data_IF_054903350614
#
_entry.id   IF_054903350614
#
_cell.length_a   1.000
_cell.length_b   1.000
_cell.length_c   1.000
_cell.angle_alpha   90.00
_cell.angle_beta   90.00
_cell.angle_gamma   90.00
#
_symmetry.space_group_name_H-M   'P 1'
#
loop_
_entity.id
_entity.type
_entity.pdbx_description
1 polymer ?
#
# COMPACT_ATOMS: atom_id res chain seq x y z
N UNK A 1 -37.54 -29.94 40.22
CA UNK A 1 -36.46 -30.28 39.15
C UNK A 1 -36.48 -30.48 38.05
N UNK A 2 -37.51 -30.13 37.21
CA UNK A 2 -37.77 -31.27 36.11
C UNK A 2 -37.99 -30.39 34.75
N UNK A 3 -38.67 -29.63 35.01
CA UNK A 3 -39.13 -28.60 34.36
C UNK A 3 -38.02 -27.68 33.11
N UNK A 4 -37.52 -27.48 33.74
CA UNK A 4 -35.82 -26.48 33.31
C UNK A 4 -35.23 -27.72 32.85
N UNK A 5 -35.19 -28.91 33.75
CA UNK A 5 -33.71 -30.03 32.93
C UNK A 5 -34.20 -30.60 31.74
N UNK A 6 -35.95 -31.14 31.41
CA UNK A 6 -36.46 -31.26 30.45
C UNK A 6 -36.20 -29.61 29.09
N UNK A 7 -36.84 -28.93 29.58
CA UNK A 7 -36.51 -28.01 28.76
C UNK A 7 -34.89 -27.69 28.04
N UNK A 8 -34.11 -27.98 28.84
CA UNK A 8 -32.54 -27.90 28.29
C UNK A 8 -32.17 -29.02 27.70
N UNK A 9 -32.58 -30.45 27.78
CA UNK A 9 -32.79 -31.37 27.09
C UNK A 9 -33.64 -31.11 25.34
N UNK A 10 -34.86 -30.28 25.91
CA UNK A 10 -35.65 -30.24 24.18
C UNK A 10 -34.74 -29.17 23.40
N UNK A 11 -34.18 -27.98 23.93
CA UNK A 11 -33.21 -27.18 23.15
C UNK A 11 -32.05 -27.84 23.19
N UNK A 12 -31.49 -28.69 23.76
CA UNK A 12 -29.94 -29.19 23.56
C UNK A 12 -30.37 -30.38 21.47
N UNK A 13 -31.86 -31.26 21.57
CA UNK A 13 -32.19 -32.20 21.05
C UNK A 13 -33.12 -31.52 19.90
N UNK A 14 -32.90 -30.46 20.07
CA UNK A 14 -34.09 -29.48 18.85
C UNK A 14 -33.50 -27.82 19.19
N UNK A 15 -32.14 -27.65 18.47
CA UNK A 15 -31.61 -26.17 18.42
C UNK A 15 -32.14 -25.28 17.81
N UNK A 16 -32.76 -24.12 18.15
CA UNK A 16 -33.30 -23.09 17.26
C UNK A 16 -32.45 -22.84 15.97
N UNK A 17 -32.98 -22.42 14.83
CA UNK A 17 -31.93 -22.20 13.62
C UNK A 17 -31.02 -21.03 13.85
N UNK A 18 -30.97 -20.10 15.24
CA UNK A 18 -29.72 -19.53 15.38
C UNK A 18 -29.23 -19.98 16.21
N UNK A 19 -29.24 -21.09 17.58
CA UNK A 19 -28.31 -21.59 17.53
C UNK A 19 -27.31 -23.09 17.21
N UNK A 20 -28.40 -23.45 16.01
CA UNK A 20 -27.93 -24.19 14.48
C UNK A 20 -26.55 -23.33 13.80
N UNK A 21 -26.94 -22.28 13.61
CA UNK A 21 -25.91 -21.18 12.94
C UNK A 21 -24.75 -20.81 13.98
N UNK A 22 -24.34 -21.25 14.03
CA UNK A 22 -23.17 -20.99 15.30
C UNK A 22 -21.67 -19.67 14.19
N UNK A 23 -22.51 -19.14 13.21
CA UNK A 23 -21.89 -17.94 12.41
C UNK A 23 -22.66 -17.16 12.20
N UNK A 24 -23.01 -15.49 12.40
CA UNK A 24 -23.80 -14.70 11.63
C UNK A 24 -23.03 -14.19 10.27
N UNK A 25 -24.10 -14.31 9.38
CA UNK A 25 -23.65 -13.38 8.42
C UNK A 25 -25.12 -12.46 8.20
N UNK A 26 -25.17 -11.35 7.46
CA UNK A 26 -25.87 -10.22 6.88
C UNK A 26 -26.86 -11.20 5.44
N UNK A 27 -28.08 -10.39 5.72
CA UNK A 27 -29.11 -10.66 4.61
C UNK A 27 -28.63 -10.86 3.17
N UNK A 28 -27.53 -9.81 2.70
CA UNK A 28 -26.96 -9.58 1.68
C UNK A 28 -25.85 -10.74 1.32
N UNK A 29 -25.19 -10.88 2.69
CA UNK A 29 -24.21 -12.17 2.57
C UNK A 29 -24.80 -13.47 1.85
N UNK A 30 -25.69 -13.71 2.33
CA UNK A 30 -27.20 -14.89 2.15
C UNK A 30 -26.17 -16.24 2.32
N UNK A 31 -26.01 -16.13 3.89
CA UNK A 31 -25.12 -17.27 4.41
C UNK A 31 -23.75 -18.03 3.62
N UNK A 32 -22.56 -16.92 3.71
CA UNK A 32 -21.39 -16.85 3.00
C UNK A 32 -21.65 -17.61 1.37
N UNK A 33 -22.60 -16.78 0.90
CA UNK A 33 -22.86 -16.96 -0.49
C UNK A 33 -22.02 -15.73 -1.51
N UNK A 34 -22.65 -14.72 -0.67
CA UNK A 34 -22.16 -13.57 -1.50
C UNK A 34 -21.35 -12.46 -0.80
N UNK A 35 -20.08 -11.51 -1.18
CA UNK A 35 -20.12 -10.70 -0.41
C UNK A 35 -20.50 -9.23 -1.11
N UNK A 36 -21.16 -8.53 0.72
CA UNK A 36 -21.38 -7.47 0.55
C UNK A 36 -21.00 -6.25 0.44
N UNK A 37 -19.95 -5.54 -0.76
CA UNK A 37 -19.37 -4.81 -0.37
C UNK A 37 -19.43 -3.62 -0.86
N UNK A 38 -20.76 -3.05 -0.32
CA UNK A 38 -21.70 -1.75 -0.12
C UNK A 38 -21.11 -0.62 -0.06
N UNK A 39 -20.52 -1.20 1.51
CA UNK A 39 -19.76 -0.20 2.44
C UNK A 39 -18.54 0.13 1.76
N UNK A 40 -17.63 -0.69 1.61
CA UNK A 40 -16.58 -0.79 0.83
C UNK A 40 -16.40 0.30 -0.37
N UNK A 41 -17.38 -0.05 -1.51
CA UNK A 41 -17.64 1.01 -2.19
C UNK A 41 -18.14 2.81 -1.89
N UNK A 42 -19.22 2.75 -0.68
CA UNK A 42 -19.19 3.67 -0.08
C UNK A 42 -17.72 4.45 -0.31
N UNK A 43 -16.87 4.27 0.76
CA UNK A 43 -15.75 4.33 1.08
C UNK A 43 -14.69 4.90 -0.23
N UNK A 44 -14.98 3.86 -0.81
CA UNK A 44 -13.89 4.25 -2.44
C UNK A 44 -14.32 5.08 -2.82
N UNK A 45 -15.70 5.60 -3.26
CA UNK A 45 -16.05 6.74 -3.87
C UNK A 45 -15.58 8.21 -3.40
N UNK A 46 -15.55 7.90 -2.14
CA UNK A 46 -14.94 9.00 -1.01
C UNK A 46 -13.36 9.45 -0.83
N UNK A 47 -12.89 8.50 -1.87
CA UNK A 47 -11.19 8.75 -1.65
C UNK A 47 -10.73 10.11 -2.39
N UNK A 48 -10.12 10.64 -1.96
CA UNK A 48 -9.64 12.28 -2.42
C UNK A 48 -9.10 12.00 -4.37
N UNK A 49 -9.37 12.04 -4.84
CA UNK A 49 -9.15 12.32 -6.86
C UNK A 49 -10.04 10.61 -7.14
N UNK A 50 -10.73 10.11 -6.53
CA UNK A 50 -11.06 8.82 -7.56
C UNK A 50 -12.40 9.57 -8.09
N UNK A 51 -12.57 8.86 -9.30
CA UNK A 51 -13.50 9.29 -9.98
C UNK A 51 -14.65 8.25 -9.75
N UNK A 52 -15.99 9.11 -10.04
CA UNK A 52 -17.15 9.09 -10.38
C UNK A 52 -17.80 8.08 -10.62
N UNK A 53 -17.45 6.47 -9.68
CA UNK A 53 -17.72 5.08 -10.26
C UNK A 53 -18.17 4.58 -10.13
N UNK A 54 -19.37 4.03 -11.06
CA UNK A 54 -20.83 3.58 -10.54
C UNK A 54 -20.84 1.92 -9.79
N UNK A 55 -21.35 1.51 -8.80
CA UNK A 55 -21.47 0.52 -8.51
C UNK A 55 -20.93 -0.69 -8.62
N UNK A 56 -21.24 -0.70 -10.49
CA UNK A 56 -21.68 -2.26 -11.22
C UNK A 56 -20.02 -2.16 -11.73
N UNK A 57 -19.63 -0.94 -11.96
CA UNK A 57 -18.08 -0.68 -12.15
C UNK A 57 -17.06 -1.21 -11.58
N UNK A 58 -17.12 -0.48 -10.02
CA UNK A 58 -16.57 -1.03 -9.11
C UNK A 58 -16.09 -2.42 -8.40
N UNK A 59 -17.46 -2.69 -9.09
CA UNK A 59 -17.34 -4.46 -8.57
C UNK A 59 -16.75 -5.39 -9.77
N UNK A 60 -16.66 -4.38 -10.77
CA UNK A 60 -15.76 -5.29 -11.98
C UNK A 60 -13.89 -4.83 -12.10
N UNK A 61 -13.49 -4.25 -10.71
CA UNK A 61 -12.81 -3.74 -10.74
C UNK A 61 -11.64 -3.51 -9.56
N UNK A 62 -12.64 -3.71 -8.53
CA UNK A 62 -11.99 -3.89 -7.33
C UNK A 62 -11.28 -4.67 -6.49
N UNK A 63 -10.94 -5.67 -7.03
CA UNK A 63 -9.93 -6.36 -7.07
C UNK A 63 -8.33 -6.02 -7.77
N UNK A 64 -8.65 -5.02 -8.89
CA UNK A 64 -7.28 -4.62 -9.81
C UNK A 64 -7.03 -3.46 -9.28
N UNK A 65 -6.46 -3.42 -7.77
CA UNK A 65 -5.67 -2.39 -6.87
C UNK A 65 -4.42 -2.45 -7.34
N UNK A 66 -3.96 -2.70 -8.53
CA UNK A 66 -2.53 -2.24 -9.12
C UNK A 66 -2.90 -1.36 -10.48
N UNK A 67 -4.07 -1.13 -11.08
CA UNK A 67 -4.31 -0.08 -11.79
C UNK A 67 -4.61 1.26 -10.72
N UNK A 68 -4.76 1.76 -9.85
CA UNK A 68 -4.98 2.28 -8.71
C UNK A 68 -3.50 3.29 -9.10
N UNK A 69 -3.74 4.97 -9.36
CA UNK A 69 -2.05 5.57 -9.08
C UNK A 69 -1.23 5.56 -8.09
N UNK A 70 -0.26 5.38 -8.18
CA UNK A 70 0.91 5.66 -6.80
C UNK A 70 0.14 6.76 -5.91
N UNK A 71 0.18 7.91 -6.59
CA UNK A 71 -0.26 9.53 -6.06
C UNK A 71 -1.33 9.20 -5.21
N UNK A 72 -2.14 8.49 -5.75
CA UNK A 72 -3.85 7.85 -4.94
C UNK A 72 -3.73 6.95 -3.75
N UNK A 73 -2.49 6.07 -3.73
CA UNK A 73 -2.35 5.43 -2.68
C UNK A 73 -1.67 5.92 -1.23
N UNK A 74 -2.76 6.90 -0.98
CA UNK A 74 -2.36 7.80 0.26
C UNK A 74 -2.86 7.26 1.59
N UNK A 75 -2.85 7.78 2.75
CA UNK A 75 -3.43 7.41 4.04
C UNK A 75 -5.08 7.25 4.28
N UNK A 76 -5.59 7.74 3.06
CA UNK A 76 -6.84 7.34 2.94
C UNK A 76 -7.39 5.95 2.31
N UNK A 77 -6.40 6.17 1.30
CA UNK A 77 -6.64 4.65 0.33
C UNK A 77 -6.03 3.88 1.57
N UNK A 78 -4.91 3.80 2.43
CA UNK A 78 -4.87 2.74 3.61
C UNK A 78 -5.89 2.52 4.21
N UNK A 79 -6.30 3.74 4.99
CA UNK A 79 -7.77 3.09 5.34
C UNK A 79 -8.98 2.39 4.82
N UNK A 80 -8.71 2.66 4.11
CA UNK A 80 -9.78 1.76 2.88
C UNK A 80 -9.34 0.35 2.46
N UNK A 81 -8.12 0.48 2.59
CA UNK A 81 -7.69 -1.10 2.72
C UNK A 81 -7.89 -1.82 3.79
N UNK A 82 -7.28 -1.42 4.91
CA UNK A 82 -7.15 -1.76 5.87
C UNK A 82 -9.10 -2.41 6.54
N UNK A 83 -10.13 -1.38 6.22
CA UNK A 83 -11.75 -1.92 6.63
C UNK A 83 -11.68 -3.27 5.11
N UNK A 84 -11.40 -3.08 3.90
CA UNK A 84 -11.66 -4.03 3.20
C UNK A 84 -11.27 -5.26 3.56
N UNK A 85 -10.08 -5.70 4.19
CA UNK A 85 -9.13 -6.52 4.23
C UNK A 85 -9.66 -7.25 5.68
N UNK A 86 -9.98 -5.98 6.48
CA UNK A 86 -11.08 -7.12 7.79
C UNK A 86 -12.25 -6.99 7.61
N UNK A 87 -12.91 -6.85 6.36
CA UNK A 87 -14.08 -7.13 6.21
C UNK A 87 -13.51 -8.72 5.69
N UNK A 88 -12.65 -9.01 4.22
CA UNK A 88 -12.35 -10.08 4.00
C UNK A 88 -11.83 -10.94 4.94
N UNK A 89 -11.00 -10.63 5.95
CA UNK A 89 -10.79 -11.83 6.92
C UNK A 89 -11.40 -12.18 7.22
N UNK A 90 -12.65 -11.98 8.38
CA UNK A 90 -13.69 -11.57 8.91
C UNK A 90 -14.59 -12.60 8.20
N UNK A 91 -14.78 -12.19 6.64
CA UNK A 91 -15.56 -13.06 5.79
C UNK A 91 -15.35 -14.40 5.69
N UNK A 92 -13.85 -14.14 5.54
CA UNK A 92 -13.08 -16.00 5.51
C UNK A 92 -13.27 -16.60 6.38
N UNK A 93 -13.14 -16.62 7.64
CA UNK A 93 -13.03 -16.99 8.88
C UNK A 93 -14.72 -17.75 9.24
N UNK A 94 -15.86 -17.02 8.43
CA UNK A 94 -17.16 -17.36 8.51
C UNK A 94 -16.58 -18.50 7.59
N UNK A 95 -17.05 -18.35 6.61
CA UNK A 95 -17.33 -19.21 5.31
C UNK A 95 -15.81 -20.34 5.37
N UNK A 96 -14.65 -20.41 6.22
CA UNK A 96 -13.65 -21.09 6.38
C UNK A 96 -12.92 -21.36 7.45
N UNK A 97 -13.78 -21.90 8.32
CA UNK A 97 -12.84 -21.88 9.77
C UNK A 97 -11.92 -22.91 9.90
N UNK A 98 -11.93 -23.69 9.43
CA UNK A 98 -10.33 -24.39 9.07
C UNK A 98 -9.46 -23.97 8.51
N UNK A 99 -9.30 -23.15 7.96
CA UNK A 99 -7.90 -22.56 7.69
C UNK A 99 -7.46 -22.01 8.45
N UNK A 100 -5.92 -22.24 8.51
CA UNK A 100 -5.16 -22.00 9.16
C UNK A 100 -4.33 -20.54 8.76
N UNK A 101 -5.04 -18.94 9.27
CA UNK A 101 -5.06 -17.74 9.18
C UNK A 101 -3.35 -17.55 9.35
N UNK A 102 -2.26 -18.06 10.68
CA UNK A 102 -1.25 -18.08 10.91
C UNK A 102 -0.34 -18.37 9.28
N UNK A 103 -0.69 -19.74 8.76
CA UNK A 103 0.02 -20.37 8.07
C UNK A 103 -0.33 -19.71 6.73
N UNK A 104 -1.50 -19.08 6.51
CA UNK A 104 -2.09 -17.73 5.60
C UNK A 104 -0.92 -16.77 5.64
N UNK A 105 -1.54 -15.87 6.50
CA UNK A 105 -0.56 -14.56 6.88
C UNK A 105 1.23 -14.71 6.48
N UNK A 106 1.49 -16.11 7.23
CA UNK A 106 3.11 -16.47 7.30
C UNK A 106 3.52 -16.83 5.46
N UNK A 107 2.41 -17.46 4.57
CA UNK A 107 2.30 -17.78 3.19
C UNK A 107 2.63 -16.06 2.42
N UNK A 108 1.65 -15.16 2.66
CA UNK A 108 1.60 -13.95 2.18
C UNK A 108 2.90 -12.96 2.06
N UNK A 109 3.02 -12.83 3.70
CA UNK A 109 4.16 -12.39 3.52
C UNK A 109 5.48 -12.89 3.14
N UNK A 110 5.95 -14.31 3.29
CA UNK A 110 7.07 -14.84 2.33
C UNK A 110 6.99 -14.33 0.71
N UNK A 111 5.65 -14.91 0.12
CA UNK A 111 6.02 -14.25 -1.39
C UNK A 111 5.86 -12.80 -1.62
N UNK A 112 5.32 -12.19 -0.74
CA UNK A 112 4.85 -10.66 -0.86
C UNK A 112 6.54 -10.07 -0.68
N UNK A 113 7.46 -10.47 0.23
CA UNK A 113 9.05 -10.12 0.63
C UNK A 113 9.64 -10.78 -0.85
N UNK A 114 9.48 -11.69 -1.10
CA UNK A 114 10.09 -11.97 -2.31
C UNK A 114 9.47 -11.01 -3.91
N UNK A 115 8.71 -10.88 -3.84
CA UNK A 115 7.78 -10.21 -4.96
C UNK A 115 8.37 -8.66 -5.25
N UNK A 116 8.31 -8.22 -3.61
CA UNK A 116 8.73 -6.91 -3.07
C UNK A 116 10.39 -6.30 -3.32
N UNK A 117 11.18 -7.45 -3.14
CA UNK A 117 12.72 -7.57 -3.21
C UNK A 117 12.88 -7.35 -4.59
N UNK A 118 12.49 -8.40 -5.33
CA UNK A 118 12.32 -8.74 -6.66
C UNK A 118 11.70 -7.25 -7.45
N UNK A 119 11.02 -6.34 -7.03
CA UNK A 119 10.33 -5.57 -7.76
C UNK A 119 9.56 -5.83 -8.80
N UNK A 120 9.14 -7.10 -8.71
CA UNK A 120 8.18 -7.27 -9.25
C UNK A 120 6.21 -8.05 -8.44
N UNK A 121 6.22 -6.95 -7.92
CA UNK A 121 4.92 -6.55 -7.29
C UNK A 121 3.68 -5.43 -7.77
N UNK A 122 2.63 -6.30 -8.17
CA UNK A 122 1.39 -5.09 -9.10
C UNK A 122 1.50 -3.88 -8.47
N UNK A 123 1.35 -2.85 -8.92
CA UNK A 123 0.91 -1.86 -9.06
C UNK A 123 1.91 -0.97 -8.02
N UNK A 124 3.31 -1.35 -8.11
CA UNK A 124 4.07 -0.99 -7.13
C UNK A 124 5.53 -1.10 -8.14
N UNK A 125 5.78 -0.76 -9.23
CA UNK A 125 6.77 -0.49 -10.09
C UNK A 125 8.26 -0.50 -9.11
N UNK A 126 9.49 -0.97 -9.00
CA UNK A 126 10.55 -0.47 -9.19
C UNK A 126 10.86 0.93 -9.49
N UNK A 127 11.37 1.93 -8.38
CA UNK A 127 11.52 3.23 -9.15
C UNK A 127 12.90 2.44 -10.01
N UNK A 128 13.01 2.25 -11.01
CA UNK A 128 13.83 2.17 -12.19
C UNK A 128 13.98 3.39 -12.18
N UNK A 129 15.00 4.39 -11.59
CA UNK A 129 14.95 5.75 -11.57
C UNK A 129 14.60 6.62 -12.53
N UNK A 130 13.31 7.35 -12.35
CA UNK A 130 12.86 8.01 -14.12
C UNK A 130 13.95 8.80 -14.03
N UNK A 131 14.64 8.39 -15.17
CA UNK A 131 15.79 9.20 -15.58
C UNK A 131 15.32 10.42 -16.49
N UNK A 132 14.04 10.12 -16.67
CA UNK A 132 13.08 11.53 -16.82
C UNK A 132 13.09 12.48 -16.17
N UNK A 133 13.01 12.51 -14.70
CA UNK A 133 12.67 14.07 -13.84
C UNK A 133 13.40 14.29 -12.74
N UNK A 134 14.53 12.94 -12.52
CA UNK A 134 15.93 13.58 -11.70
C UNK A 134 17.04 12.74 -12.56
N UNK A 135 17.25 14.39 -13.62
CA UNK A 135 18.46 14.07 -14.13
C UNK A 135 19.65 14.38 -12.90
N UNK A 136 19.93 14.07 -11.94
CA UNK A 136 20.74 13.89 -10.90
C UNK A 136 21.55 12.67 -10.97
N UNK A 137 22.39 12.54 -12.22
CA UNK A 137 23.38 11.32 -12.72
C UNK A 137 24.33 11.53 -11.06
N UNK A 138 25.08 10.57 -10.00
CA UNK A 138 25.92 10.56 -9.31
C UNK A 138 26.91 11.68 -9.66
N UNK A 139 27.81 12.67 -9.64
CA UNK A 139 28.46 13.28 -10.18
C UNK A 139 29.29 12.70 -9.50
N UNK A 140 30.30 11.87 -10.08
CA UNK A 140 31.82 11.14 -9.75
C UNK A 140 32.73 12.61 -9.56
N UNK A 141 32.71 12.78 -7.75
CA UNK A 141 33.56 13.89 -7.68
C UNK A 141 34.95 13.68 -7.66
N UNK A 142 35.57 12.16 -7.69
CA UNK A 142 37.14 11.84 -7.84
C UNK A 142 37.55 12.39 -9.43
N UNK A 143 36.70 12.49 -10.76
CA UNK A 143 37.52 13.29 -11.90
C UNK A 143 37.76 14.30 -11.50
N UNK A 144 37.24 14.95 -10.77
CA UNK A 144 37.55 16.30 -10.69
C UNK A 144 38.39 17.30 -9.94
N UNK A 145 39.39 18.04 -10.25
CA UNK A 145 40.66 18.32 -9.61
C UNK A 145 40.44 19.80 -9.04
N UNK A 146 39.16 20.38 -9.49
CA UNK A 146 39.04 21.53 -9.08
C UNK A 146 37.75 21.73 -8.80
N UNK A 147 37.01 23.05 -8.43
CA UNK A 147 35.70 23.56 -7.97
C UNK A 147 35.46 23.94 -9.48
N UNK A 148 36.30 24.96 -10.08
CA UNK A 148 36.09 25.48 -11.15
C UNK A 148 36.15 24.49 -12.17
N UNK A 149 36.07 23.43 -12.52
CA UNK A 149 35.93 22.08 -13.67
C UNK A 149 34.53 21.86 -13.19
N UNK A 150 34.28 21.60 -12.32
CA UNK A 150 32.80 21.74 -11.79
C UNK A 150 31.42 22.33 -12.36
N UNK A 151 31.95 24.01 -12.01
CA UNK A 151 31.54 25.32 -12.56
C UNK A 151 31.41 25.21 -13.99
N UNK A 152 31.98 24.44 -14.99
CA UNK A 152 32.07 24.25 -16.34
C UNK A 152 31.35 23.51 -16.89
N UNK A 153 30.44 22.46 -15.92
CA UNK A 153 29.03 21.13 -16.17
C UNK A 153 28.21 22.42 -16.55
N UNK A 154 28.00 23.35 -16.04
CA UNK A 154 26.47 24.28 -15.95
C UNK A 154 25.66 23.78 -14.97
N UNK A 155 25.37 25.67 -14.69
CA UNK A 155 23.90 25.26 -13.94
C UNK A 155 22.79 24.21 -13.40
N UNK A 156 22.91 23.47 -14.22
CA UNK A 156 21.96 22.46 -14.39
C UNK A 156 22.11 21.39 -13.72
N UNK A 157 23.60 20.91 -14.09
CA UNK A 157 24.13 19.57 -13.98
C UNK A 157 24.60 19.95 -12.22
N UNK A 158 25.19 21.54 -11.95
CA UNK A 158 25.48 21.36 -10.57
C UNK A 158 24.33 21.15 -9.26
N UNK A 159 22.90 22.27 -10.34
CA UNK A 159 21.37 22.31 -8.88
C UNK A 159 21.26 20.50 -9.01
N UNK A 160 21.35 19.76 -10.09
CA UNK A 160 21.08 18.32 -10.18
C UNK A 160 22.11 17.21 -8.98
N UNK A 161 23.01 17.56 -9.14
CA UNK A 161 23.92 16.52 -8.20
C UNK A 161 23.83 17.26 -6.04
N UNK A 162 23.62 18.79 -6.15
CA UNK A 162 23.72 19.14 -4.84
C UNK A 162 22.47 18.55 -4.52
N UNK A 163 21.42 18.40 -5.35
CA UNK A 163 19.73 18.17 -4.93
C UNK A 163 20.11 16.55 -4.55
N UNK A 164 21.01 15.71 -5.53
CA UNK A 164 20.98 14.28 -5.23
C UNK A 164 21.96 14.30 -4.09
N UNK A 165 22.64 15.14 -3.15
CA UNK A 165 23.31 15.22 -2.14
C UNK A 165 22.56 15.40 -1.12
N UNK A 166 21.27 15.86 -1.30
CA UNK A 166 20.23 16.68 -0.33
C UNK A 166 20.72 18.02 0.12
N UNK A 167 21.85 18.67 -0.39
CA UNK A 167 22.36 20.09 -0.22
C UNK A 167 21.56 21.22 -0.33
N UNK A 168 21.65 22.58 -0.37
CA UNK A 168 20.79 23.55 -0.78
C UNK A 168 21.46 23.76 -2.13
N UNK A 169 20.71 24.09 -2.80
CA UNK A 169 21.12 24.74 -4.31
C UNK A 169 20.87 26.08 -4.55
N UNK A 170 20.78 26.98 -3.60
CA UNK A 170 20.67 28.11 -3.51
C UNK A 170 22.30 29.09 -3.96
N UNK A 171 22.54 29.97 -4.56
CA UNK A 171 23.45 30.82 -4.90
C UNK A 171 23.84 30.89 -6.31
N UNK A 172 24.89 31.93 -6.52
CA UNK A 172 25.37 31.63 -7.85
C UNK A 172 26.30 30.51 -8.11
N UNK A 173 26.53 30.27 -9.41
CA UNK A 173 26.89 28.62 -9.96
C UNK A 173 27.98 28.52 -9.14
N UNK A 174 28.94 29.36 -9.33
CA UNK A 174 30.57 29.22 -8.63
C UNK A 174 30.63 28.88 -6.98
N UNK A 175 29.17 28.89 -6.20
CA UNK A 175 29.04 29.08 -4.82
C UNK A 175 28.01 27.29 -4.56
N UNK A 176 27.27 26.94 -5.58
CA UNK A 176 27.09 25.49 -6.36
C UNK A 176 28.08 24.68 -6.20
N UNK A 177 29.25 25.06 -7.20
CA UNK A 177 30.37 24.49 -7.68
C UNK A 177 31.08 23.93 -6.52
N UNK A 178 31.81 25.06 -5.68
CA UNK A 178 32.76 24.80 -4.43
C UNK A 178 31.40 23.94 -3.03
N UNK A 179 30.16 24.16 -3.18
CA UNK A 179 29.39 23.85 -2.10
C UNK A 179 29.68 22.10 -2.53
N UNK A 180 29.56 21.83 -4.02
CA UNK A 180 29.36 20.30 -4.24
C UNK A 180 30.89 19.65 -3.86
N UNK A 181 32.25 20.35 -4.63
CA UNK A 181 33.03 20.38 -4.35
C UNK A 181 34.18 19.47 -2.74
N UNK A 182 33.05 20.25 -2.33
CA UNK A 182 33.95 20.32 -0.53
C UNK A 182 33.28 19.19 0.04
N UNK A 183 32.01 18.48 -0.54
CA UNK A 183 31.86 17.11 -0.40
C UNK A 183 32.79 16.22 -0.82
N UNK A 184 33.55 16.07 -1.64
CA UNK A 184 34.58 15.68 -2.47
C UNK A 184 35.26 14.74 -0.83
N UNK A 185 35.23 13.15 -1.21
CA UNK A 185 35.64 12.55 0.31
C UNK A 185 35.36 12.95 1.54
N UNK A 186 34.59 13.24 1.50
CA UNK A 186 33.83 13.42 3.04
C UNK A 186 32.62 12.45 3.07
N UNK A 187 32.43 11.63 4.31
CA UNK A 187 31.14 11.12 4.27
C UNK A 187 30.06 12.29 4.70
N UNK A 188 28.61 11.86 4.44
CA UNK A 188 27.53 12.93 4.43
C UNK A 188 27.19 12.91 5.91
N UNK A 189 27.21 11.90 6.51
CA UNK A 189 27.35 12.34 8.06
C UNK A 189 28.48 13.27 9.10
N UNK A 190 29.83 13.79 8.28
CA UNK A 190 30.77 14.51 8.62
C UNK A 190 30.07 16.38 8.22
N UNK A 191 29.72 16.49 7.45
CA UNK A 191 28.86 17.65 6.46
C UNK A 191 27.95 18.34 7.70
N UNK A 192 28.20 19.63 7.85
CA UNK A 192 27.63 20.53 7.99
C UNK A 192 25.78 20.98 8.20
N UNK A 193 24.91 20.66 8.94
CA UNK A 193 23.61 20.24 8.59
C UNK A 193 23.12 21.52 8.50
N UNK A 194 23.87 22.28 8.44
CA UNK A 194 23.22 24.20 7.74
C UNK A 194 22.85 23.96 6.82
N UNK A 195 23.92 23.27 5.82
CA UNK A 195 24.16 22.81 4.06
C UNK A 195 23.33 22.33 3.84
N UNK A 196 22.22 21.20 4.40
CA UNK A 196 20.89 20.80 4.11
C UNK A 196 20.15 21.50 3.82
N UNK A 197 19.31 21.21 2.66
CA UNK A 197 18.42 21.74 1.99
C UNK A 197 17.25 21.30 3.50
N UNK A 198 16.26 22.26 4.29
CA UNK A 198 15.21 22.22 5.17
C UNK A 198 14.26 21.87 3.83
N UNK A 199 13.64 20.42 3.80
CA UNK A 199 12.84 20.03 3.09
C UNK A 199 11.75 19.60 3.72
N UNK A 200 10.61 19.64 3.90
CA UNK A 200 9.79 18.84 4.47
C UNK A 200 10.09 17.25 4.08
N UNK A 201 9.99 17.12 3.13
CA UNK A 201 10.51 15.28 2.19
C UNK A 201 11.87 15.66 3.32
N UNK A 202 12.49 15.83 3.83
CA UNK A 202 13.99 14.90 4.42
C UNK A 202 13.59 14.15 5.89
N UNK A 203 12.02 14.26 6.30
CA UNK A 203 11.54 13.22 7.28
C UNK A 203 11.45 11.61 6.44
N UNK A 204 11.36 12.14 5.07
CA UNK A 204 12.54 10.62 4.61
C UNK A 204 12.68 9.77 3.52
N UNK A 205 12.58 9.80 1.93
CA UNK A 205 12.68 8.30 1.39
C UNK A 205 12.50 7.75 1.98
N UNK A 206 13.27 7.13 2.98
CA UNK A 206 12.90 5.96 3.72
C UNK A 206 11.74 6.05 4.51
N UNK A 207 11.03 6.70 5.19
CA UNK A 207 9.31 6.79 5.66
C UNK A 207 8.46 6.94 4.38
N UNK A 208 8.85 7.53 3.12
CA UNK A 208 7.84 7.21 2.00
C UNK A 208 7.95 5.38 1.88
N UNK A 209 8.90 4.74 1.89
CA UNK A 209 9.26 3.30 1.15
C UNK A 209 8.67 2.69 2.28
N UNK A 210 8.56 2.73 3.27
CA UNK A 210 7.84 2.31 4.68
C UNK A 210 6.59 2.08 4.63
N UNK A 211 5.55 3.50 4.43
CA UNK A 211 4.53 3.63 4.46
C UNK A 211 4.40 2.70 2.40
N UNK A 212 5.48 3.13 1.69
CA UNK A 212 4.89 2.07 0.55
C UNK A 212 5.00 0.61 0.59
N UNK A 213 5.37 0.06 1.43
CA UNK A 213 5.58 -1.18 2.17
C UNK A 213 4.32 -1.86 2.37
N UNK A 214 4.08 -0.84 3.77
CA UNK A 214 2.79 -1.28 4.28
C UNK A 214 1.34 -1.40 3.47
N UNK A 215 1.43 -0.51 2.40
CA UNK A 215 0.28 -0.52 1.97
C UNK A 215 0.45 -1.62 0.54
N UNK A 216 1.57 -1.84 -0.22
CA UNK A 216 2.12 -2.77 -0.73
C UNK A 216 1.91 -4.65 -0.09
N UNK A 217 1.60 -4.49 1.10
CA UNK A 217 1.25 -5.36 2.15
C UNK A 217 0.13 -5.63 2.11
N UNK A 218 -0.82 -4.86 2.61
CA UNK A 218 -2.26 -4.56 2.69
C UNK A 218 -2.74 -5.30 1.36
N UNK A 219 -2.60 -4.66 0.09
CA UNK A 219 -2.85 -5.15 -1.34
C UNK A 219 -2.49 -6.48 -1.28
N UNK A 220 -1.38 -6.92 -0.82
CA UNK A 220 -0.79 -8.23 -1.17
C UNK A 220 -1.77 -9.21 -0.43
N UNK A 221 -2.42 -8.97 0.82
CA UNK A 221 -3.32 -9.84 1.51
C UNK A 221 -4.52 -9.49 0.97
N UNK A 222 -5.14 -8.96 0.38
CA UNK A 222 -6.27 -8.55 -0.32
C UNK A 222 -6.42 -9.26 -1.51
N UNK A 223 -5.15 -9.49 -2.41
CA UNK A 223 -5.59 -10.48 -3.26
C UNK A 223 -5.40 -11.50 -3.07
N UNK A 224 -4.83 -11.96 -1.79
CA UNK A 224 -4.56 -13.59 -1.50
C UNK A 224 -6.53 -14.05 -0.64
N UNK A 225 -6.54 -13.15 -0.13
CA UNK A 225 -8.28 -13.38 0.44
C UNK A 225 -9.45 -13.42 -0.51
N UNK A 226 -9.20 -12.61 -2.10
CA UNK A 226 -10.20 -12.52 -2.81
C UNK A 226 -9.63 -13.89 -3.68
N UNK A 227 -8.89 -14.21 -3.92
CA UNK A 227 -7.99 -15.75 -4.37
C UNK A 227 -8.81 -17.13 -3.58
N UNK A 228 -8.44 -16.88 -2.62
CA UNK A 228 -9.02 -18.13 -1.25
C UNK A 228 -10.67 -17.82 -1.61
N UNK A 229 -11.21 -16.69 -1.40
CA UNK A 229 -12.89 -16.91 -1.32
C UNK A 229 -13.01 -16.87 -2.94
N UNK A 230 -12.22 -17.08 -3.72
CA UNK A 230 -12.61 -17.51 -5.20
C UNK A 230 -13.47 -16.94 -5.90
N UNK A 231 -13.55 -15.08 -5.57
CA UNK A 231 -14.20 -14.30 -6.00
C UNK A 231 -15.07 -14.58 -7.30
N UNK A 232 -14.78 -15.37 -8.28
CA UNK A 232 -14.98 -15.64 -9.34
C UNK A 232 -16.14 -16.73 -9.38
N UNK A 233 -16.06 -17.30 -8.22
CA UNK A 233 -17.16 -18.65 -7.81
C UNK A 233 -18.12 -17.99 -6.83
N UNK A 234 -17.78 -17.19 -5.91
CA UNK A 234 -18.79 -16.45 -4.76
C UNK A 234 -19.22 -15.05 -5.95
N UNK A 235 -20.77 -14.70 -5.96
CA UNK A 235 -21.18 -14.00 -6.83
C UNK A 235 -21.21 -12.72 -5.71
N UNK A 236 -20.87 -11.21 -6.22
CA UNK A 236 -20.55 -10.29 -5.75
C UNK A 236 -22.46 -10.02 -5.52
N UNK A 237 -23.09 -9.36 -4.48
CA UNK A 237 -24.45 -9.04 -4.05
C UNK A 237 -24.50 -7.76 -5.19
N UNK A 238 -25.55 -8.21 -6.34
CA UNK A 238 -25.96 -6.82 -6.92
C UNK A 238 -26.99 -6.45 -6.34
N UNK A 239 -27.65 -5.99 -6.15
CA UNK A 239 -28.47 -4.83 -5.55
C UNK A 239 -29.49 -4.92 -6.95
N UNK A 240 -30.20 -5.93 -7.49
CA UNK A 240 -30.96 -6.38 -8.15
C UNK A 240 -32.50 -5.92 -7.65
N UNK A 241 -32.77 -4.80 -6.99
CA UNK A 241 -33.94 -4.58 -6.95
C UNK A 241 -34.65 -3.82 -7.66
N UNK A 242 -35.10 -4.69 -9.15
CA UNK A 242 -36.12 -3.89 -10.18
C UNK A 242 -37.65 -3.24 -9.06
#
# INVERSE_FOLDING_TARGET
MSAEFDELMKARDNPTEEEQNLVEFSDEEGYGRYLDLHDCYLKFINLKGAEKLEYISFLSSFDQLFDIPKDRKNAEYKKYLEMLLEYLQDYTERVKPLLDQNELYGKVLGEFEKKWENGTFPGWPKETSSALTHSGAHLDLSAFSSWEELASLGLDRLKSALMALGLKCGGTLEERAQRLFSTKGKSLESLDPSLFAKNPKAKGPKKDTERNKEIGFLEAQVYDYIEILGVSKIYICIYLSY
#
